data_IF_263985145112
#
_entry.id   IF_263985145112
#
_cell.length_a   1.000
_cell.length_b   1.000
_cell.length_c   1.000
_cell.angle_alpha   90.00
_cell.angle_beta   90.00
_cell.angle_gamma   90.00
#
_symmetry.space_group_name_H-M   'P 1'
#
loop_
_entity.id
_entity.type
_entity.pdbx_description
1 polymer ?
#
# COMPACT_ATOMS: atom_id res chain seq x y z
N UNK A 1 -22.08 -11.47 -8.12
CA UNK A 1 -21.30 -11.13 -8.69
C UNK A 1 -19.89 -11.01 -7.98
N UNK A 2 -19.06 -12.23 -8.27
CA UNK A 2 -17.46 -11.96 -7.91
C UNK A 2 -17.33 -10.12 -8.03
N UNK A 3 -17.02 -9.73 -6.82
CA UNK A 3 -16.26 -8.49 -6.92
C UNK A 3 -14.97 -8.81 -7.52
N UNK A 4 -14.35 -8.26 -8.56
CA UNK A 4 -13.01 -8.42 -8.69
C UNK A 4 -12.30 -8.36 -7.64
N UNK A 5 -10.93 -9.13 -7.78
CA UNK A 5 -9.83 -9.16 -6.67
C UNK A 5 -8.83 -8.87 -7.34
N UNK A 6 -8.59 -7.17 -7.50
CA UNK A 6 -6.95 -6.73 -7.94
C UNK A 6 -6.61 -6.87 -7.39
N UNK A 7 -5.37 -7.44 -7.29
CA UNK A 7 -4.36 -7.10 -6.61
C UNK A 7 -3.68 -6.09 -6.90
N UNK A 8 -3.20 -5.19 -6.09
CA UNK A 8 -2.54 -3.62 -6.18
C UNK A 8 -1.23 -3.67 -5.85
N UNK A 9 -0.24 -3.00 -6.40
CA UNK A 9 1.03 -2.71 -6.35
C UNK A 9 1.41 -1.25 -6.37
N UNK A 10 2.77 -1.08 -5.45
CA UNK A 10 3.43 0.06 -5.38
C UNK A 10 4.50 -0.60 -5.80
N UNK A 11 4.81 0.55 -6.94
CA UNK A 11 6.38 0.90 -6.96
C UNK A 11 7.05 1.71 -6.67
N UNK A 12 8.15 1.92 -6.23
CA UNK A 12 9.51 2.54 -6.19
C UNK A 12 10.37 3.13 -6.52
N UNK A 13 10.64 4.33 -7.22
CA UNK A 13 11.10 4.53 -8.22
C UNK A 13 12.52 5.72 -8.08
N UNK A 14 13.82 5.87 -8.05
CA UNK A 14 14.40 6.71 -7.93
C UNK A 14 13.91 7.94 -8.65
N UNK A 15 14.86 9.10 -8.80
CA UNK A 15 14.43 10.96 -9.12
C UNK A 15 15.47 10.72 -11.01
N UNK A 16 15.39 9.85 -10.87
CA UNK A 16 15.86 9.04 -12.67
C UNK A 16 15.05 8.26 -13.13
N UNK A 17 13.88 7.96 -12.51
CA UNK A 17 13.18 6.80 -12.61
C UNK A 17 13.07 5.68 -13.32
N UNK A 18 14.22 5.47 -12.29
CA UNK A 18 14.57 4.01 -12.41
C UNK A 18 13.92 3.05 -10.85
N UNK A 19 13.97 2.01 -11.47
CA UNK A 19 12.95 0.85 -10.77
C UNK A 19 13.79 0.43 -9.65
N UNK A 20 13.19 0.42 -8.30
CA UNK A 20 14.00 0.34 -7.41
C UNK A 20 13.10 -1.05 -6.81
N UNK A 21 12.50 -0.76 -6.24
CA UNK A 21 11.66 -1.79 -5.37
C UNK A 21 10.14 -1.63 -6.25
N UNK A 22 9.33 -3.55 -5.44
CA UNK A 22 7.87 -3.52 -6.15
C UNK A 22 7.35 -4.06 -4.80
N UNK A 23 6.27 -3.47 -4.45
CA UNK A 23 5.20 -4.28 -3.70
C UNK A 23 3.95 -4.76 -3.80
N UNK A 24 3.94 -6.00 -3.55
CA UNK A 24 2.35 -6.30 -4.02
C UNK A 24 1.70 -6.39 -2.79
N UNK A 25 0.61 -6.07 -2.90
CA UNK A 25 -0.40 -6.92 -1.78
C UNK A 25 -1.17 -7.80 -2.37
N UNK A 26 -1.81 -8.37 -0.44
CA UNK A 26 -3.07 -9.22 -1.04
C UNK A 26 -3.73 -8.91 -1.51
N UNK A 27 -4.52 -9.67 -1.47
CA UNK A 27 -6.06 -9.10 -2.10
C UNK A 27 -7.51 -8.42 -0.91
N UNK A 28 -7.43 -7.36 -1.16
CA UNK A 28 -8.51 -6.10 -0.76
C UNK A 28 -7.16 -5.71 0.23
N UNK A 29 -6.20 -6.04 0.61
CA UNK A 29 -4.84 -6.11 1.65
C UNK A 29 -5.05 -3.82 2.36
N UNK A 30 -5.51 -3.49 1.16
CA UNK A 30 -5.34 -1.85 1.34
C UNK A 30 -6.47 -1.10 0.03
N UNK A 31 -6.67 0.07 0.36
CA UNK A 31 -7.83 1.03 -0.42
C UNK A 31 -6.94 1.63 -1.12
N UNK A 32 -6.92 1.60 -2.56
CA UNK A 32 -5.68 2.39 -3.36
C UNK A 32 -6.01 3.35 -4.23
N UNK A 33 -6.99 3.96 -4.39
CA UNK A 33 -7.78 4.63 -5.22
C UNK A 33 -7.10 5.88 -5.09
N UNK A 34 -7.81 6.16 -3.51
CA UNK A 34 -7.75 8.05 -2.84
C UNK A 34 -7.41 8.23 -1.62
N UNK A 35 -6.53 7.11 -1.04
CA UNK A 35 -6.37 7.54 0.44
C UNK A 35 -4.77 6.52 0.72
N UNK A 36 -3.85 7.47 0.62
CA UNK A 36 -2.31 7.35 0.83
C UNK A 36 -1.99 8.78 1.41
N UNK A 37 -0.83 8.74 2.22
CA UNK A 37 -0.27 9.98 1.66
C UNK A 37 1.67 9.53 2.46
N UNK A 38 1.95 10.42 2.32
CA UNK A 38 3.84 10.53 2.45
C UNK A 38 3.76 11.36 3.89
N UNK A 39 4.52 10.34 5.21
CA UNK A 39 4.61 11.25 5.69
C UNK A 39 6.29 10.93 6.22
N UNK A 40 6.95 11.65 7.02
CA UNK A 40 8.15 11.68 7.53
C UNK A 40 9.24 10.18 7.57
N UNK A 41 8.41 9.14 8.22
CA UNK A 41 8.64 8.29 8.31
C UNK A 41 8.44 6.89 7.21
N UNK A 42 7.79 7.43 6.21
CA UNK A 42 7.07 6.44 5.15
C UNK A 42 5.65 6.74 4.17
N UNK A 43 5.50 5.62 3.00
CA UNK A 43 4.40 6.19 2.85
C UNK A 43 3.21 5.41 3.83
N UNK A 44 1.81 5.81 3.95
CA UNK A 44 1.01 4.98 4.70
C UNK A 44 -0.15 4.87 3.72
N UNK A 45 -0.42 3.64 3.11
CA UNK A 45 -1.44 3.29 2.66
C UNK A 45 -3.00 2.65 3.90
N UNK A 46 -4.12 3.10 2.88
CA UNK A 46 -5.15 2.60 3.86
C UNK A 46 -5.19 1.27 3.80
N UNK A 47 -5.57 0.96 5.14
CA UNK A 47 -6.51 -0.90 4.87
C UNK A 47 -7.77 -0.70 4.94
N UNK A 48 -8.69 0.36 4.71
CA UNK A 48 -9.85 0.82 5.11
C UNK A 48 -10.90 0.62 4.25
N UNK A 49 -10.63 -1.18 3.30
CA UNK A 49 -11.06 -2.01 2.41
C UNK A 49 -12.20 -2.73 2.78
N UNK A 50 -13.46 -1.75 2.50
CA UNK A 50 -15.02 -2.44 2.59
C UNK A 50 -14.90 -3.99 2.48
N UNK A 51 -13.92 -4.45 1.38
CA UNK A 51 -14.27 -5.74 1.30
C UNK A 51 -13.42 -7.07 2.18
N UNK A 52 -12.33 -6.23 3.27
CA UNK A 52 -12.40 -7.15 4.05
C UNK A 52 -12.60 -7.21 5.37
N UNK A 53 -12.37 -8.61 6.23
CA UNK A 53 -13.28 -9.53 7.03
C UNK A 53 -12.88 -8.63 8.08
N UNK A 54 -12.08 -7.49 8.12
CA UNK A 54 -11.78 -6.50 9.68
C UNK A 54 -12.20 -5.26 9.22
N UNK A 55 -12.86 -4.82 8.35
CA UNK A 55 -13.52 -3.82 8.16
C UNK A 55 -14.11 -3.00 8.82
N UNK A 56 -13.93 -1.81 9.59
CA UNK A 56 -15.07 -0.22 10.24
C UNK A 56 -14.95 0.51 9.58
N UNK A 57 -15.70 1.31 9.68
CA UNK A 57 -16.24 2.93 9.20
C UNK A 57 -15.76 3.51 10.29
N UNK A 58 -15.88 2.82 11.23
CA UNK A 58 -15.23 3.82 12.71
C UNK A 58 -13.79 4.22 13.49
N UNK A 59 -13.16 3.53 12.10
CA UNK A 59 -11.52 3.37 12.33
C UNK A 59 -10.88 3.68 11.19
N UNK A 60 -10.07 4.62 11.04
CA UNK A 60 -9.20 4.66 10.01
C UNK A 60 -8.24 4.56 9.98
N UNK A 61 -7.53 3.19 9.30
CA UNK A 61 -6.46 2.27 9.89
C UNK A 61 -5.52 2.83 8.39
N UNK A 62 -4.36 1.92 9.00
CA UNK A 62 -3.22 3.12 7.70
C UNK A 62 -2.24 1.19 7.46
N UNK A 63 -1.11 0.87 6.70
CA UNK A 63 -0.05 0.53 6.44
C UNK A 63 1.10 1.31 6.09
N UNK A 64 1.92 0.97 7.31
CA UNK A 64 3.24 2.05 6.81
C UNK A 64 4.06 1.08 5.92
N UNK A 65 4.48 1.61 5.25
CA UNK A 65 5.84 1.05 3.76
C UNK A 65 6.88 2.03 4.02
N UNK A 66 8.34 1.37 4.81
CA UNK A 66 9.41 1.76 4.11
C UNK A 66 10.29 1.27 4.00
N UNK A 67 10.80 1.93 2.57
CA UNK A 67 11.80 1.26 1.39
C UNK A 67 13.12 1.96 2.58
N UNK A 68 13.91 0.20 2.54
CA UNK A 68 15.42 0.30 2.95
C UNK A 68 16.23 0.03 2.00
N UNK A 69 17.06 1.34 1.65
CA UNK A 69 17.81 1.59 0.43
C UNK A 69 19.04 0.54 0.82
N UNK A 70 19.44 0.27 1.74
CA UNK A 70 20.39 -0.99 2.30
C UNK A 70 20.32 -2.19 1.63
N UNK A 71 18.54 -2.72 1.55
CA UNK A 71 17.96 -3.97 1.40
C UNK A 71 17.07 -3.96 0.44
N UNK A 72 17.25 -3.59 -0.70
CA UNK A 72 15.98 -3.37 -1.92
C UNK A 72 14.66 -3.61 -1.58
N UNK A 73 13.89 -3.93 -0.27
CA UNK A 73 13.19 -4.55 -0.27
C UNK A 73 11.80 -3.40 0.56
N UNK A 74 11.09 -3.77 1.06
CA UNK A 74 9.98 -3.00 2.07
C UNK A 74 9.97 -3.49 3.45
N UNK A 75 10.30 -2.80 4.53
CA UNK A 75 9.83 -3.48 5.44
C UNK A 75 8.44 -2.93 6.30
#
# INVERSE_FOLDING_TARGET
MERSRPLKEIMVLDKELNVLAEHLFEAFGVHSSDNFLVGKVGLYVSTNNMSRDDFSDEVMSYKLLTYNSRIAHFE
#
